data_IF_215803392116
#
_entry.id   IF_215803392116
#
_cell.length_a   1.000
_cell.length_b   1.000
_cell.length_c   1.000
_cell.angle_alpha   90.00
_cell.angle_beta   90.00
_cell.angle_gamma   90.00
#
_symmetry.space_group_name_H-M   'P 1'
#
loop_
_entity.id
_entity.type
_entity.pdbx_description
1 polymer ?
#
# COMPACT_ATOMS: atom_id res chain seq x y z
N UNK A 1 -38.55 10.78 -30.97
CA UNK A 1 -38.07 9.45 -30.97
C UNK A 1 -37.91 9.68 -29.69
N UNK A 2 -38.42 9.08 -28.43
CA UNK A 2 -37.93 9.01 -26.86
C UNK A 2 -36.40 8.12 -27.28
N UNK A 3 -35.23 8.09 -26.65
CA UNK A 3 -34.30 7.70 -26.33
C UNK A 3 -34.96 6.89 -25.49
N UNK A 4 -34.82 5.70 -25.42
CA UNK A 4 -35.42 4.36 -24.25
C UNK A 4 -33.52 4.69 -23.75
N UNK A 5 -33.97 5.37 -22.70
CA UNK A 5 -32.49 4.77 -21.38
C UNK A 5 -32.68 3.30 -21.14
N UNK A 6 -31.07 2.83 -22.24
CA UNK A 6 -30.97 1.59 -21.76
C UNK A 6 -30.58 1.67 -20.28
N UNK A 7 -31.41 0.80 -19.62
CA UNK A 7 -31.37 1.32 -18.41
C UNK A 7 -29.41 0.14 -18.04
N UNK A 8 -28.99 0.82 -17.69
CA UNK A 8 -27.45 -0.45 -17.08
C UNK A 8 -27.73 -1.16 -16.22
N UNK A 9 -27.84 -2.73 -16.43
CA UNK A 9 -28.18 -3.87 -15.86
C UNK A 9 -27.65 -3.29 -14.21
N UNK A 10 -26.26 -2.79 -14.61
CA UNK A 10 -25.23 -2.67 -13.18
C UNK A 10 -25.79 -1.63 -12.23
N UNK A 11 -26.50 -0.66 -12.69
CA UNK A 11 -27.37 0.57 -12.17
C UNK A 11 -27.80 0.05 -10.65
N UNK A 12 -28.70 -0.97 -10.18
CA UNK A 12 -29.22 -1.76 -9.24
C UNK A 12 -27.98 -2.50 -9.00
N UNK A 13 -26.97 -2.64 -8.65
CA UNK A 13 -25.87 -3.82 -7.86
C UNK A 13 -25.35 -2.52 -7.19
N UNK A 14 -25.45 -3.09 -5.77
CA UNK A 14 -24.82 -2.21 -4.73
C UNK A 14 -23.69 -2.38 -4.18
N UNK A 15 -22.72 -3.76 -4.63
CA UNK A 15 -21.60 -3.53 -4.80
C UNK A 15 -21.02 -3.06 -5.93
N UNK A 16 -20.14 -2.43 -5.45
CA UNK A 16 -19.30 -1.67 -6.64
C UNK A 16 -17.82 -2.56 -6.98
N UNK A 17 -17.52 -2.34 -8.17
CA UNK A 17 -16.47 -2.97 -8.57
C UNK A 17 -14.93 -1.99 -8.96
N UNK A 18 -13.81 -2.41 -7.67
CA UNK A 18 -12.65 -1.16 -7.78
C UNK A 18 -11.42 -2.50 -8.82
N UNK A 19 -10.92 -1.70 -10.22
CA UNK A 19 -10.16 -2.70 -10.72
C UNK A 19 -8.94 -1.82 -10.69
N UNK A 20 -7.72 -2.50 -10.47
CA UNK A 20 -6.63 -1.75 -10.90
C UNK A 20 -5.95 -1.78 -11.86
N UNK A 21 -5.49 -0.77 -12.39
CA UNK A 21 -5.12 -0.35 -13.59
C UNK A 21 -3.79 -0.62 -13.91
N UNK A 22 -3.31 -1.58 -14.19
CA UNK A 22 -1.51 -2.08 -14.47
C UNK A 22 -1.09 -1.98 -15.85
N UNK A 23 0.08 -2.13 -16.03
CA UNK A 23 0.51 -2.06 -17.74
C UNK A 23 -0.14 -3.10 -18.65
N UNK A 24 -0.90 -4.09 -18.41
CA UNK A 24 -1.78 -4.99 -19.38
C UNK A 24 -3.02 -4.39 -19.47
N UNK A 25 -3.28 -3.28 -18.60
CA UNK A 25 -5.13 -2.73 -18.46
C UNK A 25 -5.11 -1.35 -19.25
N UNK A 26 -3.89 -0.74 -19.03
CA UNK A 26 -3.98 0.88 -19.31
C UNK A 26 -4.16 1.43 -20.84
N UNK A 27 -4.78 0.62 -21.41
CA UNK A 27 -4.57 1.23 -23.25
C UNK A 27 -5.94 1.29 -22.66
N UNK A 28 -6.80 2.51 -23.86
CA UNK A 28 -8.28 3.14 -24.21
C UNK A 28 -8.79 1.69 -23.96
N UNK A 29 -8.37 0.65 -25.46
CA UNK A 29 -9.20 -0.20 -25.66
C UNK A 29 -9.31 -1.22 -24.36
N UNK A 30 -8.60 -1.38 -23.37
CA UNK A 30 -8.77 -2.27 -22.26
C UNK A 30 -9.61 -1.33 -21.37
N UNK A 31 -9.75 -0.46 -21.27
CA UNK A 31 -10.39 1.00 -20.37
C UNK A 31 -11.65 0.50 -20.31
N UNK A 32 -12.14 0.63 -21.89
CA UNK A 32 -13.46 0.87 -22.63
C UNK A 32 -14.14 -1.00 -22.33
N UNK A 33 -12.86 -1.74 -22.72
CA UNK A 33 -13.69 -3.33 -22.45
C UNK A 33 -14.39 -3.77 -20.69
N UNK A 34 -12.99 -2.53 -19.79
CA UNK A 34 -13.29 -2.77 -18.32
C UNK A 34 -14.35 -2.23 -17.57
N UNK A 35 -15.38 -0.99 -18.54
CA UNK A 35 -16.25 -0.08 -18.45
C UNK A 35 -17.45 -1.08 -18.99
N UNK A 36 -16.94 -2.09 -20.10
CA UNK A 36 -18.63 -2.45 -20.47
C UNK A 36 -18.84 -3.58 -19.71
N UNK A 37 -17.39 -3.81 -18.95
CA UNK A 37 -17.35 -5.72 -17.70
C UNK A 37 -18.35 -4.90 -16.50
N UNK A 38 -17.92 -3.54 -16.00
CA UNK A 38 -18.77 -3.06 -15.23
C UNK A 38 -18.32 -2.59 -14.04
N UNK A 39 -17.20 -2.15 -15.15
CA UNK A 39 -15.75 -1.90 -13.67
C UNK A 39 -16.67 -0.20 -12.94
N UNK A 40 -16.74 0.27 -11.57
CA UNK A 40 -16.98 1.36 -11.44
C UNK A 40 -16.09 2.51 -10.71
N UNK A 41 -15.01 1.42 -10.45
CA UNK A 41 -13.79 2.66 -10.07
C UNK A 41 -12.42 1.99 -10.40
N UNK A 42 -11.61 2.79 -10.79
CA UNK A 42 -10.41 2.38 -11.16
C UNK A 42 -9.19 3.10 -10.33
N UNK A 43 -8.53 2.11 -9.75
CA UNK A 43 -7.31 2.31 -8.65
C UNK A 43 -6.17 2.38 -10.17
N UNK A 44 -5.36 3.56 -9.47
CA UNK A 44 -4.37 4.26 -9.88
C UNK A 44 -3.59 3.96 -8.65
N UNK A 45 -2.02 2.99 -8.59
CA UNK A 45 -1.46 2.59 -7.62
C UNK A 45 -0.25 3.09 -7.86
N UNK A 46 -0.04 4.34 -7.00
CA UNK A 46 0.96 5.37 -6.84
C UNK A 46 2.29 4.93 -6.49
N UNK A 47 2.14 3.78 -6.19
CA UNK A 47 4.09 3.02 -5.48
C UNK A 47 4.64 2.28 -6.81
N UNK A 48 3.80 2.23 -7.76
CA UNK A 48 4.77 2.20 -9.34
C UNK A 48 4.21 3.11 -10.17
N UNK A 49 5.19 3.41 -11.10
CA UNK A 49 4.92 4.13 -12.73
C UNK A 49 5.18 5.58 -11.72
N UNK A 50 5.35 6.04 -13.25
CA UNK A 50 5.33 7.58 -13.35
C UNK A 50 4.17 8.81 -13.13
N UNK A 51 4.01 9.97 -12.95
CA UNK A 51 2.98 10.54 -12.69
C UNK A 51 2.59 11.07 -13.60
N UNK A 52 3.35 11.49 -14.71
CA UNK A 52 2.56 11.74 -16.42
C UNK A 52 1.83 10.49 -17.11
N UNK A 53 2.75 8.98 -16.56
CA UNK A 53 1.43 7.72 -16.90
C UNK A 53 -0.11 7.70 -16.28
N UNK A 54 0.23 8.34 -14.86
CA UNK A 54 -1.30 8.33 -14.19
C UNK A 54 -2.38 9.39 -14.58
N UNK A 55 -1.80 10.46 -15.07
CA UNK A 55 -2.65 11.54 -15.31
C UNK A 55 -2.97 11.08 -16.91
N UNK A 56 -2.28 10.52 -17.71
CA UNK A 56 -2.74 9.60 -19.11
C UNK A 56 -3.61 9.00 -18.97
N UNK A 57 -3.59 8.03 -17.94
CA UNK A 57 -4.93 6.81 -17.80
C UNK A 57 -5.75 7.19 -17.35
N UNK A 58 -5.75 8.77 -16.72
CA UNK A 58 -6.18 8.70 -15.75
C UNK A 58 -7.61 9.52 -17.03
N UNK A 59 -7.15 10.46 -17.81
CA UNK A 59 -7.59 11.12 -19.40
C UNK A 59 -8.33 10.03 -20.13
N UNK A 60 -7.56 8.32 -20.21
CA UNK A 60 -8.53 7.69 -20.94
C UNK A 60 -9.26 7.19 -20.41
N UNK A 61 -9.67 6.99 -18.44
CA UNK A 61 -10.36 6.49 -18.30
C UNK A 61 -11.77 7.47 -18.39
N UNK A 62 -11.62 9.02 -18.01
CA UNK A 62 -12.89 10.01 -18.45
C UNK A 62 -13.28 9.74 -20.33
N UNK A 63 -12.54 9.73 -20.97
CA UNK A 63 -12.68 9.84 -21.95
C UNK A 63 -13.60 8.22 -22.37
N UNK A 64 -13.36 7.43 -21.89
CA UNK A 64 -13.85 6.04 -22.29
C UNK A 64 -15.04 6.21 -21.62
N UNK A 65 -14.88 6.59 -20.17
CA UNK A 65 -16.17 6.84 -19.62
C UNK A 65 -17.60 7.80 -20.24
N UNK A 66 -16.92 8.89 -20.51
CA UNK A 66 -18.10 9.85 -21.55
C UNK A 66 -18.46 8.79 -23.38
N UNK A 67 -17.47 8.30 -23.86
CA UNK A 67 -18.06 7.28 -24.81
C UNK A 67 -19.08 6.60 -24.51
N UNK A 68 -18.81 5.32 -23.25
CA UNK A 68 -19.80 4.76 -22.64
C UNK A 68 -21.13 5.19 -22.24
N UNK A 69 -21.21 6.54 -21.68
CA UNK A 69 -22.24 6.99 -21.48
C UNK A 69 -22.39 6.55 -19.52
N UNK A 70 -21.34 6.55 -18.67
CA UNK A 70 -21.10 5.81 -17.60
C UNK A 70 -20.51 7.16 -16.70
N UNK A 71 -20.68 7.09 -15.36
CA UNK A 71 -19.68 7.76 -14.51
C UNK A 71 -19.09 6.75 -13.51
N UNK A 72 -17.55 6.62 -13.77
CA UNK A 72 -16.79 6.18 -12.80
C UNK A 72 -16.13 6.82 -12.00
N UNK A 73 -15.78 6.17 -11.06
CA UNK A 73 -14.63 6.92 -10.07
C UNK A 73 -12.99 6.62 -10.51
N UNK A 74 -12.21 7.82 -9.86
CA UNK A 74 -11.03 7.47 -9.92
C UNK A 74 -10.45 7.49 -8.45
N UNK A 75 -9.59 6.12 -8.32
CA UNK A 75 -9.26 6.28 -6.65
C UNK A 75 -7.64 6.39 -6.42
N UNK A 76 -6.41 7.15 -6.69
CA UNK A 76 -5.47 7.41 -6.37
C UNK A 76 -4.87 6.74 -5.16
N UNK A 77 -4.09 5.91 -4.75
CA UNK A 77 -3.89 4.73 -4.13
C UNK A 77 -2.56 4.95 -3.80
N UNK A 78 -2.27 6.11 -2.70
CA UNK A 78 -0.75 6.58 -2.38
C UNK A 78 0.05 5.37 -1.62
N UNK A 79 0.98 5.37 -2.06
CA UNK A 79 2.62 3.96 -1.13
C UNK A 79 2.18 4.11 -0.48
N UNK A 80 2.65 5.18 0.39
CA UNK A 80 2.94 5.18 1.80
C UNK A 80 4.11 4.78 2.28
N UNK A 81 4.89 4.40 3.49
CA UNK A 81 6.11 4.18 4.33
C UNK A 81 6.24 2.73 4.48
N UNK A 82 5.92 1.81 2.72
CA UNK A 82 6.41 0.95 2.64
C UNK A 82 7.92 0.51 3.20
N UNK A 83 8.10 -0.12 4.97
CA UNK A 83 9.38 -0.50 5.05
C UNK A 83 9.81 -1.49 3.51
N UNK A 84 11.24 -1.43 3.12
CA UNK A 84 11.75 -2.30 2.47
C UNK A 84 13.45 -2.61 2.95
N UNK A 85 13.79 -3.85 2.91
CA UNK A 85 15.30 -4.11 2.57
C UNK A 85 16.14 -3.50 1.48
N UNK A 86 17.42 -3.27 1.26
CA UNK A 86 18.18 -2.40 0.19
C UNK A 86 18.23 -4.03 -0.38
N UNK A 87 19.33 -3.51 -1.36
CA UNK A 87 19.20 -4.79 -2.63
C UNK A 87 20.84 -5.72 -2.31
N UNK A 88 20.71 -6.69 -3.05
CA UNK A 88 21.64 -7.94 -2.89
C UNK A 88 22.84 -7.78 -4.34
N UNK A 89 23.56 -7.78 -4.13
CA UNK A 89 25.19 -7.55 -5.15
C UNK A 89 24.29 -8.97 -6.14
N UNK A 90 24.03 -10.06 -5.99
CA UNK A 90 23.51 -10.85 -7.07
C UNK A 90 22.18 -10.71 -7.04
N UNK A 91 21.37 -9.93 -6.83
CA UNK A 91 20.10 -9.52 -7.33
C UNK A 91 19.13 -10.65 -5.68
N UNK A 92 19.53 -11.50 -5.54
CA UNK A 92 18.88 -12.19 -4.95
C UNK A 92 19.78 -13.39 -3.31
N UNK A 93 19.34 -14.06 -2.65
CA UNK A 93 20.47 -15.30 -2.45
C UNK A 93 19.04 -16.08 -1.12
N UNK A 94 19.62 -17.32 -1.07
CA UNK A 94 18.70 -18.38 -0.85
C UNK A 94 19.69 -18.78 0.78
N UNK A 95 18.36 -18.09 1.42
CA UNK A 95 18.52 -18.53 3.04
C UNK A 95 17.76 -19.66 3.69
N UNK A 96 18.35 -19.95 4.85
CA UNK A 96 17.75 -21.56 5.13
C UNK A 96 17.62 -21.33 6.69
N UNK A 97 16.63 -22.05 7.55
CA UNK A 97 16.35 -22.16 8.79
C UNK A 97 17.38 -22.26 9.75
N UNK A 98 17.86 -21.81 10.07
CA UNK A 98 18.64 -21.67 11.14
C UNK A 98 19.69 -20.73 11.03
N UNK A 99 19.96 -20.30 9.69
CA UNK A 99 21.08 -19.09 9.16
C UNK A 99 20.79 -17.94 10.17
N UNK A 100 22.08 -17.60 10.44
CA UNK A 100 21.89 -15.93 10.81
C UNK A 100 22.23 -15.15 9.85
N UNK A 101 21.21 -14.27 9.89
CA UNK A 101 20.89 -13.25 9.07
C UNK A 101 21.13 -11.87 9.93
N UNK A 102 21.41 -10.77 9.19
CA UNK A 102 21.06 -9.41 9.26
C UNK A 102 20.66 -8.10 8.54
N UNK A 103 19.83 -7.15 9.58
CA UNK A 103 19.35 -6.37 8.86
C UNK A 103 19.82 -5.19 9.48
N UNK A 104 20.59 -4.28 8.35
CA UNK A 104 21.69 -3.12 9.05
C UNK A 104 21.57 -1.59 8.07
N UNK A 105 21.57 -0.80 9.09
CA UNK A 105 21.82 0.78 8.36
C UNK A 105 23.14 0.72 7.62
N UNK A 106 24.28 0.18 8.21
CA UNK A 106 25.51 0.21 7.96
C UNK A 106 25.73 -0.59 7.07
N UNK A 107 24.78 -1.41 6.07
CA UNK A 107 25.62 -2.06 4.78
C UNK A 107 24.99 -1.13 3.65
N UNK A 108 25.77 -0.82 2.97
CA UNK A 108 25.72 0.09 1.73
C UNK A 108 24.11 -0.54 0.84
N UNK A 109 23.48 0.07 0.43
CA UNK A 109 21.85 0.12 -0.24
C UNK A 109 22.12 -1.47 -1.16
N UNK A 110 22.88 -1.42 -2.05
CA UNK A 110 23.11 -2.63 -3.31
C UNK A 110 23.84 -3.28 -2.44
N UNK A 111 24.96 -3.58 -1.78
CA UNK A 111 25.86 -4.48 -1.01
C UNK A 111 25.21 -6.14 -0.18
N UNK A 112 24.10 -5.97 -0.25
CA UNK A 112 24.04 -6.86 0.49
C UNK A 112 23.99 -8.76 -0.29
N UNK A 113 24.38 -9.24 1.16
CA UNK A 113 25.23 -11.16 0.28
C UNK A 113 23.97 -12.15 1.27
N UNK A 114 24.36 -13.15 1.55
CA UNK A 114 23.81 -14.47 2.05
C UNK A 114 24.42 -14.02 3.42
N UNK A 115 24.95 -13.10 4.02
CA UNK A 115 24.73 -12.57 5.86
C UNK A 115 24.02 -11.62 6.18
N UNK A 116 23.74 -10.43 5.21
CA UNK A 116 22.59 -9.63 5.45
C UNK A 116 22.05 -8.66 4.55
N UNK A 117 21.70 -7.75 4.85
CA UNK A 117 21.37 -6.82 3.79
C UNK A 117 20.74 -5.36 4.23
N UNK A 118 21.53 -4.17 3.73
CA UNK A 118 20.47 -3.20 4.02
C UNK A 118 19.11 -3.01 4.58
N UNK A 119 18.85 -1.91 5.31
CA UNK A 119 16.76 -1.56 5.76
C UNK A 119 16.64 -0.21 5.46
N UNK A 120 15.88 -0.10 4.68
CA UNK A 120 15.71 1.49 4.26
C UNK A 120 14.84 2.76 5.81
N UNK A 121 14.83 2.17 6.75
CA UNK A 121 14.04 2.48 7.79
C UNK A 121 15.21 2.47 9.07
N UNK A 122 15.64 4.03 9.28
CA UNK A 122 16.80 4.19 10.49
C UNK A 122 16.03 3.55 11.69
N UNK A 123 14.55 4.06 12.09
CA UNK A 123 14.18 3.80 13.55
C UNK A 123 14.31 1.90 13.44
N UNK A 124 14.61 0.96 12.67
CA UNK A 124 14.00 -0.39 12.69
C UNK A 124 15.07 -0.51 14.20
N UNK A 125 16.04 -0.26 14.26
CA UNK A 125 16.72 -0.89 15.48
C UNK A 125 16.34 -0.44 17.21
N UNK A 126 15.28 0.78 16.70
CA UNK A 126 14.38 1.26 18.09
C UNK A 126 13.20 0.79 18.18
N UNK A 127 12.54 -0.17 17.16
CA UNK A 127 11.39 -0.67 17.00
C UNK A 127 11.39 -2.07 16.99
N UNK A 128 12.41 -2.82 17.21
CA UNK A 128 12.13 -4.08 17.31
C UNK A 128 13.26 -4.56 18.84
N UNK A 129 12.65 -5.46 19.42
CA UNK A 129 13.31 -6.43 20.19
C UNK A 129 13.52 -7.70 20.33
N UNK A 130 14.41 -8.34 20.98
CA UNK A 130 14.74 -9.77 21.26
C UNK A 130 13.54 -10.61 21.19
N UNK A 131 13.65 -11.85 20.77
CA UNK A 131 12.51 -12.53 19.93
C UNK A 131 11.30 -11.88 19.28
N UNK A 132 10.96 -10.53 18.58
CA UNK A 132 10.15 -10.10 17.35
C UNK A 132 10.83 -11.16 16.92
N UNK A 133 9.26 -11.26 15.87
CA UNK A 133 9.46 -12.16 14.38
C UNK A 133 9.06 -10.82 13.37
N UNK A 134 10.39 -10.62 12.62
CA UNK A 134 10.12 -9.79 11.43
C UNK A 134 9.80 -10.41 9.87
N UNK A 135 8.68 -10.30 9.65
CA UNK A 135 8.23 -10.92 8.36
C UNK A 135 9.11 -10.14 6.85
N UNK A 136 9.26 -11.17 6.14
CA UNK A 136 9.76 -10.73 4.58
C UNK A 136 8.98 -11.07 3.50
N UNK A 137 9.17 -10.26 2.50
CA UNK A 137 8.51 -10.86 1.54
C UNK A 137 6.61 -11.10 1.37
N UNK A 138 6.12 -10.03 2.56
CA UNK A 138 4.83 -10.42 3.05
C UNK A 138 4.50 -11.38 3.75
N UNK A 139 5.50 -11.82 4.14
CA UNK A 139 5.74 -13.19 5.86
C UNK A 139 5.99 -14.37 4.71
N UNK A 140 6.26 -14.61 3.33
CA UNK A 140 7.32 -15.79 3.30
C UNK A 140 8.26 -16.11 3.72
N UNK A 141 8.85 -15.07 4.12
CA UNK A 141 10.84 -15.37 4.97
C UNK A 141 10.31 -14.56 6.20
N UNK A 142 10.42 -15.90 7.59
CA UNK A 142 10.56 -14.98 8.85
C UNK A 142 11.99 -14.76 9.68
N UNK A 143 12.41 -13.48 10.19
CA UNK A 143 13.33 -14.19 11.05
C UNK A 143 12.77 -13.44 12.17
N UNK A 144 13.60 -14.13 13.36
CA UNK A 144 13.46 -13.75 14.18
C UNK A 144 14.62 -13.32 15.27
N UNK A 145 14.55 -11.89 16.00
CA UNK A 145 15.30 -10.91 16.43
C UNK A 145 15.94 -11.75 16.91
N UNK A 146 17.31 -12.12 17.15
CA UNK A 146 18.57 -12.57 18.51
C UNK A 146 18.68 -11.22 19.24
N UNK A 147 19.81 -10.32 18.75
CA UNK A 147 19.79 -9.63 19.40
C UNK A 147 19.92 -8.06 18.62
N UNK A 148 20.37 -6.89 18.90
CA UNK A 148 19.87 -5.38 18.52
C UNK A 148 21.13 -4.59 19.29
N UNK A 149 21.95 -3.66 18.17
CA UNK A 149 22.92 -2.53 18.17
C UNK A 149 21.73 -1.55 17.86
N UNK A 150 22.61 -0.26 17.79
CA UNK A 150 22.55 0.70 17.29
C UNK A 150 22.03 0.82 15.96
N UNK A 151 23.15 -0.22 15.18
CA UNK A 151 22.79 0.38 13.59
C UNK A 151 22.28 -1.65 12.93
N UNK A 152 22.48 -2.25 13.75
CA UNK A 152 21.93 -3.34 12.94
C UNK A 152 21.14 -4.26 14.56
N UNK A 153 20.09 -5.29 13.47
CA UNK A 153 19.30 -6.30 14.18
C UNK A 153 20.10 -7.77 13.78
N UNK A 154 20.16 -8.33 14.59
CA UNK A 154 20.69 -9.45 14.35
C UNK A 154 19.76 -10.26 14.41
N UNK A 155 19.61 -11.48 13.44
CA UNK A 155 18.81 -12.44 13.16
C UNK A 155 19.11 -13.79 12.78
N UNK A 156 17.77 -15.08 13.74
CA UNK A 156 17.73 -16.08 13.16
C UNK A 156 16.80 -16.09 12.31
N UNK A 157 16.91 -17.08 10.93
CA UNK A 157 15.99 -17.33 10.08
C UNK A 157 15.51 -18.22 10.72
N UNK A 158 14.09 -17.86 10.96
CA UNK A 158 12.88 -19.11 11.20
C UNK A 158 12.45 -19.92 10.19
N UNK A 159 11.90 -18.96 8.97
CA UNK A 159 10.98 -19.76 7.87
C UNK A 159 12.11 -19.16 6.55
N UNK A 160 13.03 -19.88 5.71
CA UNK A 160 13.43 -19.48 5.03
C UNK A 160 13.20 -19.60 3.51
N UNK A 161 13.71 -18.92 2.37
CA UNK A 161 13.53 -19.42 1.12
C UNK A 161 14.51 -18.18 -0.10
N UNK A 162 14.08 -18.23 -0.88
CA UNK A 162 14.58 -17.38 -2.09
C UNK A 162 14.29 -15.84 -1.51
N UNK A 163 15.54 -14.91 -1.44
CA UNK A 163 15.14 -14.00 -0.78
C UNK A 163 15.14 -12.73 -1.98
N UNK A 164 14.80 -11.50 -3.00
CA UNK A 164 15.26 -10.99 -3.96
C UNK A 164 15.29 -9.36 -3.17
N UNK A 165 15.66 -8.94 -3.89
CA UNK A 165 16.38 -7.21 -3.30
C UNK A 165 14.65 -6.33 -3.43
N UNK A 166 14.45 -5.51 -2.26
CA UNK A 166 13.76 -4.46 -2.13
C UNK A 166 12.48 -5.15 -2.10
N UNK A 167 12.61 -6.42 -1.11
CA UNK A 167 11.23 -7.05 -0.53
C UNK A 167 11.03 -6.25 1.03
N UNK A 168 9.92 -5.88 1.03
CA UNK A 168 9.28 -5.48 2.17
C UNK A 168 9.02 -6.06 3.64
N UNK A 169 9.64 -5.19 4.52
CA UNK A 169 9.52 -5.78 5.60
C UNK A 169 8.60 -5.40 6.57
N UNK A 170 8.29 -6.48 7.32
CA UNK A 170 6.86 -5.91 8.40
C UNK A 170 7.44 -6.79 9.95
N UNK A 171 6.83 -6.39 10.66
CA UNK A 171 6.68 -6.73 12.18
C UNK A 171 5.12 -7.78 12.77
N UNK A 172 5.66 -8.81 13.00
CA UNK A 172 4.50 -9.92 13.78
C UNK A 172 3.91 -8.71 14.43
N UNK A 173 2.86 -8.36 14.32
CA UNK A 173 1.77 -7.29 15.76
C UNK A 173 2.03 -6.25 15.52
N UNK A 174 2.82 -5.68 14.47
CA UNK A 174 2.40 -4.40 14.52
C UNK A 174 3.98 -3.73 15.00
N UNK A 175 4.14 -2.27 14.99
CA UNK A 175 4.64 -1.94 15.96
C UNK A 175 6.56 -0.90 15.33
N UNK A 176 6.33 -0.95 14.25
CA UNK A 176 7.08 -0.25 12.91
C UNK A 176 6.27 1.22 12.78
N UNK A 177 6.72 2.13 13.57
CA UNK A 177 6.28 3.67 13.10
C UNK A 177 6.80 4.38 11.93
N UNK A 178 6.14 4.47 11.32
CA UNK A 178 6.71 5.50 10.31
C UNK A 178 5.67 6.11 9.71
N UNK A 179 5.60 7.48 9.67
CA UNK A 179 4.62 8.86 8.86
C UNK A 179 4.16 8.17 8.03
N UNK A 180 2.77 8.21 8.24
CA UNK A 180 1.52 7.94 6.58
C UNK A 180 2.00 8.31 5.40
N UNK A 181 2.47 9.68 5.11
CA UNK A 181 2.61 9.73 4.06
C UNK A 181 4.87 10.10 4.21
N UNK A 182 4.64 9.87 3.18
CA UNK A 182 6.30 9.31 2.73
C UNK A 182 7.16 11.14 1.76
N UNK A 183 7.54 11.87 1.73
CA UNK A 183 7.99 12.72 0.83
C UNK A 183 7.77 12.15 -0.87
N UNK A 184 7.64 11.03 -1.59
CA UNK A 184 7.37 10.33 -2.12
C UNK A 184 5.43 10.83 -2.86
N UNK A 185 4.72 10.46 -1.45
CA UNK A 185 3.15 10.78 -1.56
C UNK A 185 2.77 12.27 -1.97
N UNK A 186 4.20 13.24 -0.61
CA UNK A 186 4.05 14.67 -1.15
C UNK A 186 3.88 14.90 -2.72
N UNK A 187 5.13 14.21 -2.94
CA UNK A 187 5.43 15.03 -4.47
C UNK A 187 3.89 14.24 -5.61
N UNK A 188 3.83 13.31 -5.07
CA UNK A 188 2.15 12.62 -5.92
C UNK A 188 1.07 13.18 -5.12
N UNK A 189 0.97 14.16 -4.06
CA UNK A 189 -0.16 14.77 -3.90
C UNK A 189 0.33 16.16 -4.76
N UNK A 190 1.34 16.59 -5.31
CA UNK A 190 1.35 17.72 -5.80
C UNK A 190 1.10 17.47 -7.42
N UNK A 191 1.30 16.62 -7.90
CA UNK A 191 1.15 16.35 -9.24
C UNK A 191 -0.38 15.38 -9.38
N UNK A 192 -0.92 14.97 -7.88
CA UNK A 192 -2.63 15.08 -8.06
C UNK A 192 -3.79 15.97 -9.26
N UNK A 193 -3.24 17.52 -9.20
CA UNK A 193 -4.22 18.32 -10.12
C UNK A 193 -4.14 17.77 -11.52
N UNK A 194 -2.99 17.13 -11.67
CA UNK A 194 -3.26 16.67 -13.12
C UNK A 194 -4.08 15.07 -13.61
N UNK A 195 -4.44 14.49 -12.26
CA UNK A 195 -5.07 12.73 -12.53
C UNK A 195 -6.77 13.12 -12.27
N UNK A 196 -7.09 14.69 -11.76
CA UNK A 196 -8.17 14.76 -10.96
C UNK A 196 -8.87 13.63 -10.43
N UNK A 197 -8.35 12.85 -9.04
CA UNK A 197 -8.99 11.58 -8.17
C UNK A 197 -10.06 12.35 -7.79
N UNK A 198 -11.16 11.20 -7.82
CA UNK A 198 -12.47 11.50 -7.12
C UNK A 198 -12.33 10.88 -5.24
N UNK A 199 -11.64 9.74 -5.54
CA UNK A 199 -11.00 9.07 -4.20
C UNK A 199 -9.27 9.60 -4.13
N UNK A 200 -8.86 9.42 -2.87
CA UNK A 200 -7.64 9.32 -2.87
C UNK A 200 -7.30 8.11 -1.20
N UNK A 201 -6.46 7.13 -1.77
CA UNK A 201 -6.76 6.55 -0.61
C UNK A 201 -4.86 6.45 0.30
N UNK A 202 -4.95 6.64 1.42
CA UNK A 202 -3.77 6.66 2.14
C UNK A 202 -3.56 5.53 3.13
N UNK A 203 -2.72 4.99 2.26
CA UNK A 203 -1.76 4.01 3.06
C UNK A 203 -0.84 3.73 4.15
N UNK A 204 -0.98 2.42 5.54
CA UNK A 204 -0.30 2.52 6.36
C UNK A 204 -0.70 3.30 7.36
N UNK A 205 -2.60 3.95 7.50
CA UNK A 205 -2.75 5.00 8.71
C UNK A 205 -2.43 4.28 9.92
N UNK A 206 -2.17 5.37 10.88
CA UNK A 206 -1.74 5.34 12.14
C UNK A 206 -2.43 5.61 13.35
N UNK A 207 -3.54 6.78 12.66
CA UNK A 207 -4.28 7.66 13.26
C UNK A 207 -5.07 8.44 12.52
N UNK A 208 -5.57 9.10 13.30
CA UNK A 208 -6.66 10.42 12.73
C UNK A 208 -6.39 11.32 11.86
N UNK A 209 -4.89 11.91 12.30
CA UNK A 209 -4.05 12.96 11.85
C UNK A 209 -3.64 13.03 10.78
N UNK A 210 -3.53 11.54 10.37
CA UNK A 210 -3.14 11.25 9.48
C UNK A 210 -4.13 11.71 8.26
N UNK A 211 -5.14 11.09 8.11
CA UNK A 211 -6.17 11.56 7.45
C UNK A 211 -6.36 13.01 7.56
N UNK A 212 -6.66 13.71 8.53
CA UNK A 212 -6.63 15.41 8.44
C UNK A 212 -5.38 15.79 7.77
N UNK A 213 -4.39 15.37 7.89
CA UNK A 213 -3.20 15.71 7.38
C UNK A 213 -3.10 15.81 5.42
N UNK A 214 -3.46 14.31 5.31
CA UNK A 214 -4.01 14.34 3.83
C UNK A 214 -4.95 15.07 2.97
N UNK A 215 -5.80 14.95 3.90
CA UNK A 215 -6.74 16.55 3.65
C UNK A 215 -6.74 17.96 3.46
N UNK A 216 -5.90 17.78 4.31
CA UNK A 216 -4.97 19.81 4.46
C UNK A 216 -4.52 19.48 2.59
N UNK A 217 -3.75 18.93 2.65
CA UNK A 217 -2.35 19.16 1.73
C UNK A 217 -3.02 19.09 0.29
N UNK A 218 -4.24 17.68 0.07
CA UNK A 218 -5.11 17.65 -1.07
C UNK A 218 -6.11 19.17 -0.98
N UNK A 219 -6.19 19.58 -0.16
CA UNK A 219 -7.08 21.20 -0.51
C UNK A 219 -6.51 22.38 -0.88
N UNK A 220 -4.86 22.42 -0.68
CA UNK A 220 -3.83 23.08 -1.01
C UNK A 220 -3.66 23.02 -1.97
N UNK A 221 -4.13 21.98 -2.85
CA UNK A 221 -3.76 21.77 -3.95
C UNK A 221 -5.36 21.90 -5.05
N UNK A 222 -6.08 22.51 -4.32
CA UNK A 222 -7.04 22.75 -4.98
C UNK A 222 -8.55 21.74 -5.08
N UNK A 223 -7.90 20.41 -4.09
CA UNK A 223 -8.73 19.00 -4.29
C UNK A 223 -9.45 18.73 -3.20
N UNK A 224 -10.27 18.49 -3.46
CA UNK A 224 -10.99 18.05 -2.57
C UNK A 224 -11.81 16.54 -3.01
N UNK A 225 -11.22 15.09 -2.94
CA UNK A 225 -11.32 13.96 -3.30
C UNK A 225 -11.85 13.53 -1.93
N UNK A 226 -12.51 12.32 -2.08
CA UNK A 226 -13.20 11.55 -0.77
C UNK A 226 -11.68 10.76 -0.30
N UNK A 227 -11.66 10.75 0.97
CA UNK A 227 -10.83 9.95 1.45
C UNK A 227 -10.05 8.84 1.97
N UNK A 228 -9.96 7.82 1.46
CA UNK A 228 -10.22 6.55 2.06
C UNK A 228 -8.76 6.11 2.97
N UNK A 229 -9.28 5.97 4.16
CA UNK A 229 -8.70 5.33 5.06
C UNK A 229 -8.20 3.70 4.76
N UNK A 230 -6.82 3.32 4.68
CA UNK A 230 -6.46 1.86 4.26
C UNK A 230 -5.86 1.44 5.97
N UNK A 231 -6.59 0.23 6.28
CA UNK A 231 -6.32 -0.17 7.63
C UNK A 231 -5.38 -1.82 7.33
N UNK A 232 -4.27 -1.40 7.83
CA UNK A 232 -3.17 -2.06 7.67
C UNK A 232 -2.07 -2.44 8.24
N UNK A 233 -2.20 -2.01 9.77
CA UNK A 233 -1.67 -2.01 10.81
C UNK A 233 -2.27 -2.54 11.95
N UNK A 234 -1.53 -3.81 12.65
CA UNK A 234 -1.88 -4.40 13.81
C UNK A 234 -2.46 -3.86 14.92
N UNK A 235 -2.27 -2.23 15.31
CA UNK A 235 -1.96 -1.61 16.64
C UNK A 235 -3.36 -0.98 16.45
N UNK A 236 -3.50 -0.82 14.77
CA UNK A 236 -5.00 -0.16 14.52
C UNK A 236 -6.10 -0.65 14.73
N UNK A 237 -6.19 -1.82 14.30
CA UNK A 237 -7.09 -2.87 14.69
C UNK A 237 -7.19 -3.54 15.91
N UNK A 238 -6.37 -3.28 16.67
CA UNK A 238 -6.32 -4.14 18.48
C UNK A 238 -6.84 -2.92 19.03
N UNK A 239 -6.63 -1.74 18.76
CA UNK A 239 -7.12 -0.57 19.67
C UNK A 239 -8.83 0.17 19.02
N UNK A 240 -10.05 -0.29 19.84
CA UNK A 240 -10.57 0.15 18.90
C UNK A 240 -11.68 1.78 19.18
N UNK A 241 -10.72 1.95 19.80
CA UNK A 241 -11.18 3.61 19.97
C UNK A 241 -10.07 4.09 18.84
N UNK A 242 -9.08 4.14 18.42
CA UNK A 242 -8.02 4.45 17.77
C UNK A 242 -8.43 4.21 16.30
N UNK A 243 -9.10 2.91 16.20
CA UNK A 243 -10.39 2.67 14.81
C UNK A 243 -11.17 3.32 14.64
N UNK A 244 -11.56 3.86 15.58
CA UNK A 244 -12.98 4.79 15.41
C UNK A 244 -12.61 6.21 14.72
N UNK A 245 -11.42 6.22 15.75
CA UNK A 245 -10.76 7.77 15.27
C UNK A 245 -10.65 7.88 13.59
N UNK A 246 -9.73 7.07 13.16
CA UNK A 246 -9.85 6.87 12.09
C UNK A 246 -10.73 7.06 11.07
N UNK A 247 -11.54 5.89 11.29
CA UNK A 247 -13.22 5.93 10.41
C UNK A 247 -13.83 7.01 10.76
N UNK A 248 -13.86 7.96 11.65
CA UNK A 248 -14.93 8.76 11.67
C UNK A 248 -13.88 10.22 11.29
N UNK A 249 -12.23 10.20 10.68
CA UNK A 249 -11.89 11.35 10.03
C UNK A 249 -12.07 11.28 8.43
N UNK A 250 -12.62 9.89 8.72
CA UNK A 250 -12.01 9.40 6.59
C UNK A 250 -13.54 9.46 5.96
N UNK A 251 -13.49 9.53 4.68
CA UNK A 251 -15.09 9.37 4.41
C UNK A 251 -15.25 7.78 3.61
N UNK A 252 -13.94 7.09 3.55
CA UNK A 252 -14.49 5.60 4.01
C UNK A 252 -13.07 4.53 4.13
N UNK A 253 -13.32 3.85 4.77
CA UNK A 253 -11.69 2.77 4.89
C UNK A 253 -12.12 1.35 3.70
N UNK A 254 -10.71 1.12 3.60
CA UNK A 254 -10.26 -0.03 2.93
C UNK A 254 -9.39 -0.96 3.90
N UNK A 255 -9.94 -2.34 4.04
CA UNK A 255 -9.48 -3.42 4.59
C UNK A 255 -8.10 -3.62 3.69
N UNK A 256 -7.62 -2.88 3.55
CA UNK A 256 -6.09 -3.61 2.90
C UNK A 256 -5.43 -5.16 2.98
N UNK A 257 -6.53 -6.47 3.39
CA UNK A 257 -6.12 -8.34 3.87
C UNK A 257 -4.42 -8.14 3.26
N UNK A 258 -3.79 -7.84 1.81
CA UNK A 258 -2.55 -8.30 1.74
C UNK A 258 -1.80 -7.65 3.38
N UNK A 259 -1.76 -6.33 3.32
CA UNK A 259 -0.64 -5.74 4.39
C UNK A 259 -1.07 -5.93 5.33
N UNK A 260 -2.36 -6.03 6.24
CA UNK A 260 -2.85 -6.24 7.41
C UNK A 260 -3.07 -7.79 7.72
N UNK A 261 -3.14 -8.60 6.57
CA UNK A 261 -2.97 -9.96 7.30
C UNK A 261 -1.50 -10.55 6.80
N UNK A 262 -0.81 -9.82 6.95
CA UNK A 262 0.93 -10.31 7.03
C UNK A 262 0.71 -9.85 8.56
N UNK A 263 0.93 -8.76 9.26
CA UNK A 263 0.75 -8.32 10.39
C UNK A 263 0.10 -9.09 11.87
N UNK A 264 -1.38 -9.28 11.25
CA UNK A 264 -2.29 -10.11 12.05
C UNK A 264 -2.29 -11.48 12.34
N UNK A 265 -1.69 -11.73 11.07
CA UNK A 265 -2.24 -13.47 10.55
C UNK A 265 -3.25 -13.36 10.21
N UNK A 266 -3.78 -14.67 9.11
CA UNK A 266 -4.74 -14.97 8.26
C UNK A 266 -6.00 -15.18 9.16
N UNK A 267 -5.66 -16.41 10.19
CA UNK A 267 -6.40 -16.72 11.08
C UNK A 267 -7.70 -15.71 11.35
N UNK A 268 -6.83 -14.07 12.19
CA UNK A 268 -7.58 -13.32 12.47
C UNK A 268 -7.87 -12.68 11.65
N UNK A 269 -7.44 -11.38 10.33
CA UNK A 269 -8.36 -11.09 9.33
C UNK A 269 -9.72 -11.50 8.92
N UNK A 270 -10.33 -12.10 8.96
CA UNK A 270 -11.60 -12.53 8.44
C UNK A 270 -12.76 -12.22 9.54
N UNK A 271 -12.12 -12.22 11.02
CA UNK A 271 -12.99 -11.48 11.75
C UNK A 271 -13.04 -9.99 12.29
N UNK A 272 -11.62 -9.48 12.38
CA UNK A 272 -11.28 -8.07 11.68
C UNK A 272 -12.04 -6.98 10.78
N UNK A 273 -12.41 -8.18 9.77
CA UNK A 273 -12.76 -7.27 8.21
C UNK A 273 -14.07 -6.84 9.00
N UNK A 274 -14.88 -7.98 9.96
CA UNK A 274 -16.67 -8.16 9.73
C UNK A 274 -17.04 -6.98 11.13
#
# INVERSE_FOLDING_TARGET
MTAERIQDPNSLRRTKIVATVGPASQSQDMIGRLLGAGVDVFRLNFSHGAQANHAQVAQHIRRQAGHHGRYVGILADLQGPKIRIGGFTEGSVMLQAGDPFQLSLSIAPDAGDQRGVSVEYEALPASVEQDDILLIDDGKLRLRVDDVSETTVNCTVAIGGKLSSRKGVNKLGGGLAAPALTEKDLDDIRAMPTVEPDFVAVSFVSSAEDIVYARKLLSDQGLRPAIIAKIERAEVVADTGLLNSIIDAADGVMVARGDLGVEVGDAQLIGIQK
#
